data_IF_076232685136
#
_entry.id   IF_076232685136
#
_cell.length_a   1.000
_cell.length_b   1.000
_cell.length_c   1.000
_cell.angle_alpha   90.00
_cell.angle_beta   90.00
_cell.angle_gamma   90.00
#
_symmetry.space_group_name_H-M   'P 1'
#
loop_
_entity.id
_entity.type
_entity.pdbx_description
1 polymer ?
#
# COMPACT_ATOMS: atom_id res chain seq x y z
N UNK A 1 -24.21 6.41 12.81
CA UNK A 1 -23.93 5.54 13.90
C UNK A 1 -23.31 4.29 13.53
N UNK A 2 -22.92 4.27 12.36
CA UNK A 2 -22.02 2.95 11.78
C UNK A 2 -20.39 3.02 12.11
N UNK A 3 -20.01 4.21 12.52
CA UNK A 3 -18.37 4.74 12.55
C UNK A 3 -17.84 3.89 13.93
N UNK A 4 -18.85 4.29 15.43
CA UNK A 4 -18.66 4.05 16.73
C UNK A 4 -18.02 2.66 17.27
N UNK A 5 -18.60 1.75 15.71
CA UNK A 5 -18.32 0.08 15.98
C UNK A 5 -16.98 -0.39 15.99
N UNK A 6 -16.42 0.79 15.27
CA UNK A 6 -15.13 0.51 14.56
C UNK A 6 -13.95 0.79 15.46
N UNK A 7 -13.60 1.63 16.51
CA UNK A 7 -12.89 1.85 17.36
C UNK A 7 -12.36 0.76 18.55
N UNK A 8 -13.43 0.03 18.74
CA UNK A 8 -13.32 -0.87 19.68
C UNK A 8 -12.95 -2.56 19.19
N UNK A 9 -13.03 -2.58 17.56
CA UNK A 9 -12.79 -3.77 17.01
C UNK A 9 -11.03 -3.65 16.29
N UNK A 10 -10.81 -2.38 16.43
CA UNK A 10 -9.51 -2.23 16.02
C UNK A 10 -8.48 -2.93 17.17
N UNK A 11 -8.62 -2.52 18.46
CA UNK A 11 -7.52 -2.62 19.15
C UNK A 11 -7.47 -4.30 19.80
N UNK A 12 -7.90 -5.09 19.34
CA UNK A 12 -7.42 -6.88 19.62
C UNK A 12 -7.19 -7.52 18.29
N UNK A 13 -7.30 -7.47 16.99
CA UNK A 13 -6.46 -8.76 16.26
C UNK A 13 -5.27 -8.15 15.37
N UNK A 14 -4.93 -9.32 14.83
CA UNK A 14 -3.63 -9.05 14.44
C UNK A 14 -3.47 -8.41 13.36
N UNK A 15 -2.03 -7.43 12.61
CA UNK A 15 -1.83 -7.18 11.64
C UNK A 15 -2.39 -7.41 10.66
N UNK A 16 -2.73 -8.64 10.06
CA UNK A 16 -3.63 -8.95 8.99
C UNK A 16 -4.75 -8.33 8.73
N UNK A 17 -5.83 -8.38 10.12
CA UNK A 17 -6.99 -7.74 10.31
C UNK A 17 -7.62 -6.55 10.09
N UNK A 18 -6.65 -5.52 10.13
CA UNK A 18 -6.32 -4.07 10.23
C UNK A 18 -6.35 -3.64 9.02
N UNK A 19 -5.76 -3.75 7.79
CA UNK A 19 -5.65 -3.66 6.53
C UNK A 19 -6.72 -4.40 5.33
N UNK A 20 -7.25 -5.57 5.91
CA UNK A 20 -8.59 -6.09 5.23
C UNK A 20 -9.86 -5.17 5.78
N UNK A 21 -10.05 -4.66 6.48
CA UNK A 21 -11.33 -3.61 6.60
C UNK A 21 -11.54 -2.20 6.24
N UNK A 22 -9.89 -1.85 5.78
CA UNK A 22 -9.72 -0.42 5.42
C UNK A 22 -10.07 -0.14 3.97
N UNK A 23 -9.69 -1.47 3.04
CA UNK A 23 -9.97 -1.13 1.45
C UNK A 23 -11.37 -1.35 1.49
N UNK A 24 -12.23 -2.01 2.30
CA UNK A 24 -14.07 -2.12 1.75
C UNK A 24 -14.55 -0.85 2.31
N UNK A 25 -13.89 0.44 2.67
CA UNK A 25 -14.81 1.34 2.47
C UNK A 25 -15.20 2.45 1.71
N UNK A 26 -14.65 2.51 0.42
CA UNK A 26 -14.63 3.80 -0.31
C UNK A 26 -15.27 3.65 -1.47
N UNK A 27 -16.11 2.63 -1.90
CA UNK A 27 -17.33 2.48 -2.70
C UNK A 27 -18.62 1.53 -2.57
N UNK A 28 -19.53 2.60 -3.02
CA UNK A 28 -20.96 1.72 -3.14
C UNK A 28 -20.74 0.63 -3.75
N UNK A 29 -21.37 -0.57 -3.15
CA UNK A 29 -21.45 -1.99 -3.65
C UNK A 29 -21.76 -2.41 -4.87
N UNK A 30 -22.24 -1.59 -5.57
CA UNK A 30 -22.56 -1.52 -7.01
C UNK A 30 -21.63 -1.03 -7.63
N UNK A 31 -20.70 -0.05 -7.74
CA UNK A 31 -19.26 0.25 -8.25
C UNK A 31 -17.99 -0.98 -8.39
N UNK A 32 -18.11 -1.58 -7.19
CA UNK A 32 -17.02 -2.75 -7.03
C UNK A 32 -17.52 -3.49 -7.69
N UNK A 33 -19.26 -4.65 -7.87
CA UNK A 33 -19.18 -5.77 -8.80
C UNK A 33 -18.84 -5.24 -9.95
N UNK A 34 -18.70 -4.09 -10.73
CA UNK A 34 -18.62 -3.65 -12.34
C UNK A 34 -17.24 -3.30 -12.44
N UNK A 35 -16.01 -2.74 -11.77
CA UNK A 35 -14.98 -2.84 -11.74
C UNK A 35 -13.86 -4.18 -11.65
N UNK A 36 -14.76 -4.95 -10.74
CA UNK A 36 -14.26 -6.66 -10.75
C UNK A 36 -14.91 -7.24 -10.87
N UNK A 37 -16.06 -6.60 -12.23
CA UNK A 37 -16.22 -7.65 -12.89
C UNK A 37 -17.21 -8.90 -12.47
N UNK A 38 -17.36 -8.67 -11.12
CA UNK A 38 -18.68 -9.47 -10.34
C UNK A 38 -19.41 -10.00 -10.68
N UNK A 39 -20.01 -11.34 -10.66
CA UNK A 39 -20.96 -11.47 -11.56
C UNK A 39 -22.61 -11.35 -10.73
N UNK A 40 -22.46 -11.77 -9.45
CA UNK A 40 -23.17 -11.78 -7.55
C UNK A 40 -22.27 -11.55 -6.81
N UNK A 41 -23.43 -10.76 -5.95
CA UNK A 41 -22.75 -10.45 -4.60
C UNK A 41 -22.57 -11.94 -4.31
N UNK A 42 -20.74 -11.77 -2.86
CA UNK A 42 -20.56 -12.90 -2.66
C UNK A 42 -21.48 -13.08 -1.07
N UNK A 43 -21.81 -14.77 -1.63
CA UNK A 43 -22.51 -15.09 -0.35
C UNK A 43 -21.23 -15.48 1.14
N UNK A 44 -21.10 -14.71 1.98
CA UNK A 44 -20.44 -14.57 3.29
C UNK A 44 -19.32 -13.58 2.86
N UNK A 45 -18.09 -13.73 4.03
CA UNK A 45 -17.22 -12.44 4.52
C UNK A 45 -16.56 -12.24 3.00
N UNK A 46 -16.66 -10.98 2.15
CA UNK A 46 -15.96 -10.60 1.12
C UNK A 46 -14.52 -9.66 1.71
N UNK A 47 -13.43 -10.44 0.69
CA UNK A 47 -11.97 -9.90 0.47
C UNK A 47 -12.21 -8.92 -0.25
N UNK A 48 -11.54 -7.79 -0.24
CA UNK A 48 -11.00 -7.40 -1.32
C UNK A 48 -9.72 -8.26 -2.33
N UNK A 49 -9.63 -7.68 -3.30
CA UNK A 49 -8.28 -8.52 -4.50
C UNK A 49 -7.46 -7.97 -3.96
N UNK A 50 -6.86 -7.08 -3.02
CA UNK A 50 -5.47 -6.45 -2.69
C UNK A 50 -5.85 -7.51 -1.24
N UNK A 51 -6.28 -7.58 -0.60
CA UNK A 51 -6.37 -8.35 0.91
C UNK A 51 -6.15 -9.61 0.15
N UNK A 52 -6.66 -9.95 -1.07
CA UNK A 52 -6.50 -11.57 -0.67
C UNK A 52 -5.33 -11.89 -1.01
N UNK A 53 -4.72 -10.99 -1.74
CA UNK A 53 -2.98 -11.35 -2.33
C UNK A 53 -2.11 -10.93 -1.09
N UNK A 54 -2.33 -10.20 -0.39
CA UNK A 54 -1.60 -9.63 0.70
C UNK A 54 -1.63 -11.35 1.91
N UNK A 55 -3.09 -11.62 2.47
CA UNK A 55 -3.49 -13.04 3.06
C UNK A 55 -3.01 -14.08 2.67
N UNK A 56 -2.25 -14.28 1.61
CA UNK A 56 -1.99 -15.48 0.42
C UNK A 56 -0.22 -15.39 0.24
N UNK A 57 0.50 -14.28 0.37
CA UNK A 57 1.51 -13.60 0.48
C UNK A 57 2.30 -13.69 1.90
N UNK A 58 1.40 -13.82 2.91
CA UNK A 58 1.42 -13.85 4.18
C UNK A 58 1.50 -15.06 4.79
N UNK A 59 0.45 -15.88 4.20
CA UNK A 59 0.41 -17.14 5.01
C UNK A 59 1.82 -18.34 4.23
N UNK A 60 1.91 -18.95 5.91
CA UNK A 60 3.65 -19.81 5.88
C UNK A 60 3.60 -20.77 4.82
N UNK A 61 2.40 -21.16 4.26
CA UNK A 61 2.11 -22.28 3.15
C UNK A 61 2.54 -21.96 2.12
N UNK A 62 1.97 -20.55 1.72
CA UNK A 62 1.80 -19.91 0.23
C UNK A 62 2.78 -18.92 -0.17
N UNK A 63 3.42 -18.08 0.88
CA UNK A 63 4.38 -17.08 0.81
C UNK A 63 5.61 -17.85 0.01
N UNK A 64 5.92 -16.87 -0.58
CA UNK A 64 6.75 -16.97 -1.65
C UNK A 64 7.71 -17.62 -1.06
N UNK A 65 8.97 -17.97 -2.20
CA UNK A 65 10.54 -18.46 -1.64
C UNK A 65 11.49 -17.29 -1.14
N UNK A 66 11.01 -16.13 -1.61
CA UNK A 66 11.58 -14.97 -1.40
C UNK A 66 11.17 -14.54 0.64
N UNK A 67 9.83 -14.60 0.62
CA UNK A 67 9.48 -14.34 2.16
C UNK A 67 9.84 -15.08 2.83
N UNK A 68 9.85 -16.62 2.38
CA UNK A 68 10.08 -17.92 3.37
C UNK A 68 12.04 -17.45 3.95
N UNK A 69 12.73 -17.39 3.04
CA UNK A 69 14.34 -16.63 3.39
C UNK A 69 14.24 -15.64 3.91
N UNK A 70 13.81 -14.58 4.17
CA UNK A 70 13.72 -13.09 4.52
C UNK A 70 12.86 -13.22 6.31
N UNK A 71 13.31 -12.99 7.05
CA UNK A 71 12.46 -12.42 8.30
C UNK A 71 11.89 -10.94 7.85
N UNK A 72 10.75 -10.65 8.80
CA UNK A 72 10.63 -9.33 8.83
C UNK A 72 11.58 -7.98 9.16
N UNK A 73 12.59 -8.11 9.89
CA UNK A 73 13.41 -7.28 10.40
C UNK A 73 14.05 -6.85 8.35
N UNK A 74 14.75 -8.18 8.17
CA UNK A 74 15.42 -8.06 6.77
C UNK A 74 14.72 -7.52 5.42
N UNK A 75 13.32 -8.03 5.35
CA UNK A 75 12.38 -6.84 4.42
C UNK A 75 12.29 -6.02 4.66
N UNK A 76 12.31 -5.62 6.16
CA UNK A 76 12.19 -3.85 6.52
C UNK A 76 13.21 -3.45 6.05
N UNK A 77 14.52 -3.88 6.22
CA UNK A 77 15.77 -3.23 5.57
C UNK A 77 16.00 -3.23 4.03
N UNK A 78 15.76 -3.95 3.42
CA UNK A 78 14.73 -4.10 2.11
C UNK A 78 14.68 -2.73 1.25
N UNK A 79 12.84 -2.82 2.25
CA UNK A 79 12.41 -1.70 1.72
C UNK A 79 12.52 -0.09 2.13
N UNK A 80 14.03 -0.15 2.64
CA UNK A 80 14.55 1.40 2.98
C UNK A 80 14.92 1.63 1.46
N UNK A 81 15.73 0.23 0.68
CA UNK A 81 16.45 0.73 -0.16
C UNK A 81 15.53 0.83 -1.43
N UNK A 82 13.94 0.53 -1.40
CA UNK A 82 13.10 0.88 -2.45
C UNK A 82 12.37 2.85 -2.03
N UNK A 83 12.30 2.87 -0.91
CA UNK A 83 11.90 4.05 -0.73
C UNK A 83 12.99 4.85 -0.89
N UNK A 84 14.58 4.57 -0.43
CA UNK A 84 15.18 5.62 -1.22
C UNK A 84 15.25 5.94 -2.58
N UNK A 85 14.96 4.79 -3.46
CA UNK A 85 14.96 4.83 -5.37
C UNK A 85 13.53 5.64 -5.43
N UNK A 86 12.50 5.39 -4.76
CA UNK A 86 10.93 5.97 -5.04
C UNK A 86 11.12 7.84 -5.17
N UNK A 87 12.29 7.96 -4.30
CA UNK A 87 12.87 9.85 -3.81
C UNK A 87 13.27 10.09 -4.96
N UNK A 88 12.76 9.96 -6.14
CA UNK A 88 14.16 10.42 -7.21
C UNK A 88 13.91 11.67 -7.75
N UNK A 89 14.47 12.76 -8.38
CA UNK A 89 14.37 14.29 -8.67
C UNK A 89 12.97 14.63 -9.08
N UNK A 90 12.09 15.62 -8.49
CA UNK A 90 10.39 15.69 -8.84
C UNK A 90 9.55 15.24 -8.45
N UNK A 91 9.91 13.71 -7.24
CA UNK A 91 9.14 13.20 -6.28
C UNK A 91 8.85 14.18 -5.10
N UNK A 92 9.01 15.14 -5.18
CA UNK A 92 9.23 16.07 -3.76
C UNK A 92 8.06 16.07 -3.33
N UNK A 93 6.02 16.52 -4.21
CA UNK A 93 5.12 16.13 -3.69
C UNK A 93 4.85 15.73 -2.86
N UNK A 94 5.34 14.32 -2.79
CA UNK A 94 5.03 13.01 -2.45
C UNK A 94 5.94 12.63 -1.19
N UNK A 95 6.74 13.53 -0.70
CA UNK A 95 8.00 12.62 -0.03
C UNK A 95 7.35 13.20 1.36
N UNK A 96 6.17 14.13 1.72
CA UNK A 96 5.69 14.15 3.12
C UNK A 96 4.12 14.73 2.83
N UNK A 97 3.49 14.21 3.82
CA UNK A 97 2.21 14.75 3.97
C UNK A 97 1.73 15.38 3.37
N UNK A 98 0.47 15.67 2.38
CA UNK A 98 0.03 16.95 1.79
C UNK A 98 -0.64 17.90 3.27
N UNK A 99 -0.24 19.17 2.90
CA UNK A 99 -0.38 20.17 4.12
C UNK A 99 -1.84 20.58 3.86
N UNK A 100 -2.46 20.62 5.09
CA UNK A 100 -3.95 21.17 5.02
C UNK A 100 -4.11 22.37 5.00
N UNK A 101 -3.19 22.79 5.65
CA UNK A 101 -2.56 24.86 5.50
C UNK A 101 -2.95 25.51 4.00
N UNK A 102 -2.47 24.65 3.17
CA UNK A 102 -2.44 24.72 1.44
C UNK A 102 -3.41 23.87 0.59
N UNK A 103 -4.43 23.06 1.64
CA UNK A 103 -5.56 22.14 0.78
C UNK A 103 -6.26 21.81 2.06
N UNK A 104 -6.97 23.08 1.99
CA UNK A 104 -7.94 22.59 4.02
C UNK A 104 -9.09 21.73 3.44
N UNK A 105 -9.57 21.43 2.32
CA UNK A 105 -10.59 20.54 1.66
C UNK A 105 -9.77 18.84 1.19
N UNK A 106 -8.86 19.30 0.82
CA UNK A 106 -7.73 17.11 1.23
C UNK A 106 -8.82 16.67 1.83
N UNK A 107 -9.00 16.83 2.96
CA UNK A 107 -9.60 15.66 4.12
C UNK A 107 -10.90 15.63 3.96
N UNK A 108 -11.75 16.32 2.85
CA UNK A 108 -13.40 15.92 2.58
C UNK A 108 -12.96 14.92 1.26
N UNK A 109 -11.82 14.81 0.54
CA UNK A 109 -11.91 13.75 -0.41
C UNK A 109 -10.90 12.48 -0.01
N UNK A 110 -9.79 12.40 0.75
CA UNK A 110 -9.05 11.96 1.26
C UNK A 110 -8.49 10.99 2.21
N UNK A 111 -9.51 9.99 2.48
CA UNK A 111 -9.57 9.15 3.65
C UNK A 111 -8.58 8.23 4.57
N UNK A 112 -7.94 8.30 3.38
CA UNK A 112 -6.56 7.43 3.49
C UNK A 112 -5.24 7.65 2.80
N UNK A 113 -5.16 9.39 3.89
CA UNK A 113 -3.25 9.72 3.47
C UNK A 113 -2.08 8.96 3.44
N UNK A 114 -1.55 9.00 2.65
CA UNK A 114 0.13 8.32 2.45
C UNK A 114 0.53 8.84 1.57
N UNK A 115 2.00 9.01 2.14
CA UNK A 115 3.41 9.19 1.29
C UNK A 115 4.67 8.91 1.99
N UNK A 116 5.39 9.30 0.86
CA UNK A 116 6.82 8.32 1.08
C UNK A 116 7.45 8.34 2.90
N UNK A 117 7.58 9.45 3.42
CA UNK A 117 7.88 9.79 4.92
C UNK A 117 6.95 8.39 5.56
N UNK A 118 5.95 8.79 5.47
CA UNK A 118 5.00 7.64 6.13
C UNK A 118 4.84 6.15 5.94
N UNK A 119 5.21 5.77 4.50
CA UNK A 119 5.67 4.33 4.00
C UNK A 119 6.76 3.80 5.42
N UNK A 120 8.21 5.25 4.63
CA UNK A 120 9.12 4.59 5.86
C UNK A 120 9.09 4.67 7.46
N UNK A 121 8.43 5.21 7.80
CA UNK A 121 7.73 4.71 9.46
C UNK A 121 6.90 3.96 9.49
N UNK A 122 6.03 3.57 8.41
CA UNK A 122 5.74 1.85 8.51
C UNK A 122 6.59 0.93 8.89
N UNK A 123 7.75 1.12 7.61
CA UNK A 123 8.24 0.14 6.90
C UNK A 123 9.59 -0.07 8.14
N UNK A 124 9.85 1.27 8.89
CA UNK A 124 10.74 1.32 10.15
C UNK A 124 10.32 0.15 11.55
N UNK A 125 8.82 0.09 11.50
CA UNK A 125 8.19 -0.12 12.30
C UNK A 125 7.92 -1.62 12.25
N UNK A 126 8.26 -1.96 11.04
CA UNK A 126 7.76 -3.72 10.85
C UNK A 126 6.51 -4.12 10.59
N UNK A 127 5.91 -2.80 9.93
CA UNK A 127 4.26 -3.10 9.06
C UNK A 127 3.92 -3.87 8.43
N UNK A 128 4.92 -4.64 7.69
CA UNK A 128 4.92 -4.95 6.13
C UNK A 128 5.44 -6.50 6.45
N UNK A 129 4.57 -7.35 6.36
CA UNK A 129 5.05 -8.85 6.35
C UNK A 129 5.94 -9.30 5.04
N UNK A 130 4.97 -8.39 3.98
CA UNK A 130 5.39 -9.13 2.25
C UNK A 130 5.58 -8.12 1.44
N UNK A 131 5.90 -8.16 0.72
CA UNK A 131 6.28 -6.75 -0.70
C UNK A 131 4.60 -6.12 -1.19
N UNK A 132 3.66 -7.54 -1.05
CA UNK A 132 2.48 -6.88 -1.54
C UNK A 132 1.88 -5.77 -0.55
N UNK A 133 1.79 -6.48 0.95
CA UNK A 133 1.55 -5.37 1.94
C UNK A 133 2.16 -4.26 1.80
N UNK A 134 3.45 -3.88 1.46
CA UNK A 134 3.94 -3.13 1.03
C UNK A 134 3.55 -1.76 -0.02
N UNK A 135 3.69 -2.66 -1.18
CA UNK A 135 2.92 -2.33 -2.44
C UNK A 135 1.42 -1.71 -2.28
N UNK A 136 0.93 -1.83 -1.67
CA UNK A 136 -0.79 -1.75 -1.16
C UNK A 136 -1.06 -0.10 -0.94
N UNK A 137 0.26 -0.32 0.32
CA UNK A 137 0.01 1.27 0.81
C UNK A 137 0.82 1.87 -0.05
N UNK A 138 1.77 1.75 -0.67
CA UNK A 138 2.14 2.89 -1.91
C UNK A 138 1.15 3.41 -2.71
N UNK A 139 0.33 2.58 -3.44
CA UNK A 139 -1.03 2.39 -4.34
C UNK A 139 -1.21 3.31 -3.51
N UNK A 140 -1.88 3.38 -2.74
CA UNK A 140 -2.52 5.12 -1.76
C UNK A 140 -2.10 5.94 -2.12
N UNK A 141 -0.79 6.61 -2.19
CA UNK A 141 -0.04 7.62 -3.19
C UNK A 141 -0.82 8.31 -4.30
N UNK A 142 -0.91 7.27 -5.45
CA UNK A 142 -0.76 7.71 -6.71
C UNK A 142 -3.00 7.64 -6.68
N UNK A 143 -3.43 6.81 -6.16
CA UNK A 143 -5.01 6.59 -5.90
C UNK A 143 -5.59 8.01 -5.44
N UNK A 144 -4.71 8.83 -4.27
CA UNK A 144 -5.26 9.81 -3.63
C UNK A 144 -4.91 10.89 -4.46
N UNK A 145 -3.79 10.86 -5.57
CA UNK A 145 -2.88 11.92 -6.21
C UNK A 145 -4.63 12.14 -7.44
N UNK A 146 -5.04 10.57 -8.04
CA UNK A 146 -6.28 10.56 -8.82
C UNK A 146 -7.29 11.31 -8.28
N UNK A 147 -7.96 11.36 -7.22
CA UNK A 147 -8.97 11.51 -6.89
C UNK A 147 -9.00 13.40 -6.51
N UNK A 148 -8.02 13.85 -5.90
CA UNK A 148 -7.86 15.45 -6.02
C UNK A 148 -7.42 16.12 -6.57
N UNK A 149 -6.58 15.28 -7.67
CA UNK A 149 -5.88 16.20 -9.27
C UNK A 149 -6.82 16.00 -10.03
N UNK A 150 -7.35 14.77 -10.59
CA UNK A 150 -7.28 13.67 -11.49
C UNK A 150 -6.63 13.25 -12.24
N UNK A 151 -7.04 12.27 -13.16
CA UNK A 151 -5.98 11.64 -13.69
C UNK A 151 -5.01 11.66 -14.87
N UNK A 152 -5.36 13.10 -15.63
CA UNK A 152 -4.76 13.93 -16.63
C UNK A 152 -3.60 14.39 -15.80
N UNK A 153 -3.99 14.45 -14.45
CA UNK A 153 -2.62 15.86 -13.89
C UNK A 153 -1.49 15.22 -14.41
N UNK A 154 -0.66 16.71 -14.26
CA UNK A 154 1.05 16.26 -14.14
C UNK A 154 1.46 15.61 -13.06
N UNK A 155 0.77 16.47 -11.72
CA UNK A 155 1.16 15.36 -10.80
C UNK A 155 0.38 13.70 -10.34
N UNK A 156 -0.32 13.56 -11.00
CA UNK A 156 -0.78 12.14 -11.44
C UNK A 156 0.15 11.14 -12.20
N UNK A 157 0.84 11.94 -13.17
CA UNK A 157 1.76 10.94 -14.32
C UNK A 157 3.11 10.82 -12.98
N UNK A 158 3.62 11.74 -12.19
CA UNK A 158 4.64 11.76 -11.16
C UNK A 158 4.23 10.67 -10.36
N UNK A 159 3.28 10.47 -9.61
CA UNK A 159 2.94 9.69 -9.03
C UNK A 159 3.12 8.16 -9.71
N UNK A 160 2.21 7.92 -10.61
CA UNK A 160 2.65 6.65 -11.48
C UNK A 160 3.78 6.20 -11.49
N UNK A 161 4.60 7.12 -11.90
CA UNK A 161 6.01 6.50 -11.82
C UNK A 161 6.73 5.83 -10.45
N UNK A 162 6.14 7.08 -9.43
CA UNK A 162 6.51 6.69 -8.01
C UNK A 162 6.23 5.30 -8.00
N UNK A 163 4.71 5.04 -8.06
CA UNK A 163 4.11 3.26 -7.92
C UNK A 163 4.96 2.51 -9.04
N UNK A 164 5.52 2.63 -10.76
CA UNK A 164 6.09 1.98 -11.16
C UNK A 164 7.60 1.55 -10.71
N UNK A 165 8.32 2.27 -9.86
CA UNK A 165 9.54 2.02 -9.50
C UNK A 165 9.41 0.97 -8.26
N UNK A 166 8.69 1.17 -7.30
CA UNK A 166 7.83 0.73 -6.40
C UNK A 166 7.77 -0.98 -6.60
N UNK A 167 6.74 -1.14 -7.99
CA UNK A 167 6.24 -2.64 -8.59
C UNK A 167 7.44 -3.64 -8.91
N UNK A 168 8.41 -2.22 -9.66
CA UNK A 168 9.57 -3.03 -9.99
C UNK A 168 10.68 -3.74 -8.82
N UNK A 169 11.00 -2.23 -7.98
CA UNK A 169 11.71 -2.61 -6.61
C UNK A 169 11.06 -3.87 -6.18
N UNK A 170 10.05 -4.23 -5.39
CA UNK A 170 9.15 -5.53 -5.22
C UNK A 170 9.54 -6.68 -5.63
N UNK A 171 9.45 -6.77 -7.10
CA UNK A 171 9.70 -7.80 -8.38
C UNK A 171 11.09 -8.01 -8.00
N UNK A 172 12.04 -6.78 -7.95
CA UNK A 172 13.38 -7.63 -7.33
C UNK A 172 13.65 -8.42 -6.32
N UNK A 173 12.94 -7.87 -5.24
CA UNK A 173 13.50 -8.38 -3.95
C UNK A 173 12.40 -10.00 -4.31
N UNK A 174 11.49 -10.17 -4.68
CA UNK A 174 10.25 -11.14 -4.72
C UNK A 174 11.57 -12.38 -5.73
N UNK A 175 12.29 -11.83 -6.58
CA UNK A 175 13.42 -12.62 -7.70
C UNK A 175 14.59 -13.05 -7.10
N UNK A 176 15.37 -12.36 -5.97
CA UNK A 176 16.50 -12.76 -5.39
C UNK A 176 16.29 -11.52 -4.32
N UNK A 177 16.01 -11.51 -3.00
CA UNK A 177 16.25 -11.12 -2.06
C UNK A 177 18.02 -10.72 -1.90
N UNK A 178 18.74 -11.23 -2.29
CA UNK A 178 20.19 -11.41 -1.92
C UNK A 178 21.14 -10.56 -2.78
N UNK A 179 21.14 -10.89 -3.90
CA UNK A 179 20.50 -9.87 -5.05
C UNK A 179 20.26 -8.90 -5.32
N UNK A 180 19.42 -8.74 -4.73
CA UNK A 180 18.53 -6.86 -4.69
C UNK A 180 19.56 -6.15 -3.31
N UNK A 181 19.77 -6.98 -2.50
CA UNK A 181 20.85 -6.12 -1.18
C UNK A 181 21.90 -6.02 -1.86
N UNK A 182 22.91 -7.29 -2.49
CA UNK A 182 24.17 -6.68 -3.03
C UNK A 182 23.58 -5.60 -3.90
N UNK A 183 23.29 -5.37 -4.73
CA UNK A 183 22.93 -4.14 -5.78
C UNK A 183 22.70 -2.83 -5.28
N UNK A 184 21.91 -2.72 -4.22
CA UNK A 184 22.04 -1.96 -3.51
C UNK A 184 22.90 -1.01 -2.72
N UNK A 185 23.96 -1.98 -2.50
CA UNK A 185 24.94 -1.23 -1.24
C UNK A 185 26.77 -1.41 -2.24
N UNK A 186 25.86 -1.39 -3.74
CA UNK A 186 27.36 -0.71 -4.59
C UNK A 186 26.99 0.95 -5.09
#
# INVERSE_FOLDING_TARGET
MLYRRMDEMISTAGFVTRKAKSFAVSSVPGFIMLCLRLTSESEGDWFCPECEKITVAECIETQSKAMMMLTIEQLSYLLKFTIQKMKQPGTDAFQKPVPLERHPDYAEYIFHPMDLCTLGKNAKKKMYGCTEAFLADAKWIWHNCIIYNGRNHKMTQIAKVVIKICEHEMNEIEVCPECYLAACQK
#
